data_IF_227587403052
#
_entry.id   IF_227587403052
#
_cell.length_a   1.000
_cell.length_b   1.000
_cell.length_c   1.000
_cell.angle_alpha   90.00
_cell.angle_beta   90.00
_cell.angle_gamma   90.00
#
_symmetry.space_group_name_H-M   'P 1'
#
loop_
_entity.id
_entity.type
_entity.pdbx_description
1 polymer ?
#
# COMPACT_ATOMS: atom_id res chain seq x y z
N UNK A 1 -25.72 -10.79 9.28
CA UNK A 1 -26.11 -9.05 9.54
C UNK A 1 -24.89 -8.46 9.51
N UNK A 2 -24.09 -8.74 11.12
CA UNK A 2 -23.15 -7.97 11.70
C UNK A 2 -22.17 -7.90 10.83
N UNK A 3 -21.76 -8.96 9.77
CA UNK A 3 -20.32 -8.99 9.05
C UNK A 3 -20.79 -8.22 7.99
N UNK A 4 -21.48 -7.70 7.55
CA UNK A 4 -21.92 -7.30 6.09
C UNK A 4 -21.63 -5.88 6.42
N UNK A 5 -21.58 -5.14 7.36
CA UNK A 5 -21.55 -4.07 7.75
C UNK A 5 -19.82 -3.45 7.16
N UNK A 6 -18.93 -4.24 8.04
CA UNK A 6 -17.57 -4.17 7.88
C UNK A 6 -17.22 -4.30 6.60
N UNK A 7 -17.65 -5.38 5.52
CA UNK A 7 -17.25 -5.45 4.16
C UNK A 7 -18.05 -4.52 3.03
N UNK A 8 -19.22 -4.33 3.33
CA UNK A 8 -19.58 -2.99 2.97
C UNK A 8 -18.61 -1.91 2.77
N UNK A 9 -18.29 -1.55 4.27
CA UNK A 9 -17.34 -0.28 4.65
C UNK A 9 -16.15 -0.63 3.80
N UNK A 10 -15.51 -1.28 3.69
CA UNK A 10 -14.46 -1.96 2.72
C UNK A 10 -14.59 -1.86 1.52
N UNK A 11 -15.46 -2.05 1.06
CA UNK A 11 -15.89 -2.05 -0.54
C UNK A 11 -15.84 -0.32 -1.01
N UNK A 12 -16.88 0.03 0.36
CA UNK A 12 -17.03 1.66 -0.40
C UNK A 12 -15.65 2.35 0.02
N UNK A 13 -14.67 2.11 1.10
CA UNK A 13 -12.97 2.69 0.89
C UNK A 13 -12.75 2.16 -0.39
N UNK A 14 -12.72 1.27 -0.54
CA UNK A 14 -11.81 0.70 -1.74
C UNK A 14 -12.13 1.29 -3.66
N UNK A 15 -14.22 1.68 -3.61
CA UNK A 15 -14.27 2.38 -4.39
C UNK A 15 -14.27 3.63 -4.92
N UNK A 16 -13.33 4.63 -3.70
CA UNK A 16 -12.83 5.95 -4.06
C UNK A 16 -11.75 6.36 -4.81
N UNK A 17 -11.48 5.17 -4.85
CA UNK A 17 -10.00 5.33 -5.88
C UNK A 17 -10.03 5.57 -7.67
N UNK A 18 -11.30 5.36 -7.39
CA UNK A 18 -12.06 5.28 -9.54
C UNK A 18 -12.29 6.37 -9.88
N UNK A 19 -12.42 7.34 -9.09
CA UNK A 19 -13.27 8.85 -9.60
C UNK A 19 -12.01 9.78 -10.64
N UNK A 20 -10.87 9.66 -10.05
CA UNK A 20 -9.53 10.17 -10.75
C UNK A 20 -8.81 9.73 -11.66
N UNK A 21 -9.82 8.17 -12.10
CA UNK A 21 -8.74 8.35 -13.63
C UNK A 21 -8.70 8.70 -14.75
N UNK A 22 -9.75 9.57 -14.31
CA UNK A 22 -9.83 10.87 -15.97
C UNK A 22 -8.97 12.01 -16.37
N UNK A 23 -8.45 11.73 -15.34
CA UNK A 23 -6.92 13.21 -15.38
C UNK A 23 -5.76 12.59 -15.24
N UNK A 24 -4.85 12.47 -15.94
CA UNK A 24 -3.41 12.06 -15.83
C UNK A 24 -2.66 13.43 -16.29
N UNK A 25 -1.59 12.97 -15.40
CA UNK A 25 -0.16 14.02 -16.40
C UNK A 25 -0.18 15.03 -15.41
N UNK A 26 -1.23 15.39 -14.78
CA UNK A 26 -1.21 17.52 -13.93
C UNK A 26 0.57 17.53 -14.24
N UNK A 27 0.56 18.80 -14.50
CA UNK A 27 1.54 19.54 -14.33
C UNK A 27 1.54 21.28 -13.84
N UNK A 28 2.02 21.38 -12.84
CA UNK A 28 1.82 22.88 -12.65
C UNK A 28 3.05 23.63 -12.66
N UNK A 29 3.13 24.43 -13.73
CA UNK A 29 3.68 25.68 -14.20
C UNK A 29 3.44 27.59 -13.23
N UNK A 30 4.33 27.34 -12.34
CA UNK A 30 4.34 28.66 -11.54
C UNK A 30 4.65 30.03 -13.05
N UNK A 31 4.61 30.89 -13.48
CA UNK A 31 4.26 31.74 -14.44
C UNK A 31 5.22 32.76 -13.45
N UNK A 32 4.67 33.27 -12.75
CA UNK A 32 4.87 34.85 -11.83
C UNK A 32 3.63 34.13 -10.53
N UNK A 33 4.69 35.40 -9.85
CA UNK A 33 3.76 35.64 -8.45
C UNK A 33 1.89 35.63 -8.84
N UNK A 34 2.01 35.96 -9.71
CA UNK A 34 0.32 36.28 -10.31
C UNK A 34 -0.19 35.42 -11.09
N UNK A 35 0.52 34.28 -11.44
CA UNK A 35 -0.56 33.33 -12.68
C UNK A 35 0.28 31.31 -12.40
N UNK A 36 -0.72 30.48 -12.35
CA UNK A 36 -0.61 29.42 -12.95
C UNK A 36 -1.11 29.11 -13.67
N UNK A 37 -0.29 28.01 -14.54
CA UNK A 37 -0.40 27.08 -15.82
C UNK A 37 -0.31 26.27 -15.33
N UNK A 38 -1.94 25.30 -15.22
CA UNK A 38 -2.05 24.06 -14.97
C UNK A 38 -2.24 22.99 -16.27
N UNK A 39 -1.51 22.22 -16.86
CA UNK A 39 -1.40 21.19 -18.32
C UNK A 39 -1.99 20.01 -17.58
N UNK A 40 -2.90 19.33 -18.12
CA UNK A 40 -3.06 18.06 -17.81
C UNK A 40 -3.51 17.41 -19.23
N UNK A 41 -3.60 15.78 -18.81
CA UNK A 41 -4.49 15.18 -19.55
C UNK A 41 -5.76 14.24 -19.87
N UNK A 42 -6.61 14.86 -20.39
CA UNK A 42 -8.28 14.31 -19.94
C UNK A 42 -8.60 12.94 -21.17
N UNK A 43 -8.51 12.06 -20.22
CA UNK A 43 -9.63 10.66 -20.78
C UNK A 43 -10.49 10.72 -20.28
N UNK A 44 -11.30 10.22 -21.63
CA UNK A 44 -13.27 9.56 -21.56
C UNK A 44 -13.30 10.50 -21.22
N UNK A 45 -13.96 11.90 -21.47
CA UNK A 45 -14.88 13.03 -21.47
C UNK A 45 -15.85 12.11 -21.97
N UNK A 46 -17.29 12.40 -21.46
CA UNK A 46 -18.21 12.50 -22.28
C UNK A 46 -18.83 13.97 -22.28
N UNK A 47 -19.68 13.91 -23.20
CA UNK A 47 -20.66 15.68 -23.21
C UNK A 47 -21.46 15.30 -22.15
N UNK A 48 -21.30 16.54 -21.16
CA UNK A 48 -21.49 17.31 -19.90
C UNK A 48 -21.20 17.23 -18.91
N UNK A 49 -19.70 16.30 -19.28
CA UNK A 49 -18.87 16.61 -17.99
C UNK A 49 -18.57 17.63 -17.55
N UNK A 50 -17.75 18.36 -16.64
CA UNK A 50 -17.56 19.28 -15.87
C UNK A 50 -16.12 19.36 -15.14
N UNK A 51 -15.19 19.98 -15.62
CA UNK A 51 -13.60 20.17 -14.73
C UNK A 51 -13.58 21.25 -14.02
N UNK A 52 -13.30 21.06 -12.87
CA UNK A 52 -12.87 21.87 -12.38
C UNK A 52 -11.60 21.85 -11.52
N UNK A 53 -10.84 23.53 -11.08
CA UNK A 53 -9.52 23.48 -10.49
C UNK A 53 -9.75 23.66 -9.19
N UNK A 54 -9.47 22.51 -8.50
CA UNK A 54 -9.31 23.00 -6.86
C UNK A 54 -7.84 23.27 -6.73
N UNK A 55 -7.71 24.41 -6.05
CA UNK A 55 -6.02 24.48 -5.48
C UNK A 55 -6.22 24.90 -3.71
N UNK A 56 -4.81 24.74 -3.09
CA UNK A 56 -4.64 24.28 -2.49
C UNK A 56 -3.57 25.06 -1.65
N UNK A 57 -3.70 26.22 -0.75
CA UNK A 57 -2.33 26.63 -0.42
C UNK A 57 -2.23 25.82 1.23
N UNK A 58 -0.78 25.95 1.45
CA UNK A 58 -0.21 24.77 3.04
C UNK A 58 -0.69 25.68 3.91
N UNK A 59 -0.28 26.98 3.39
CA UNK A 59 -0.77 27.88 4.81
C UNK A 59 -2.20 28.43 4.83
N UNK A 60 -2.97 28.34 3.63
CA UNK A 60 -4.46 29.17 3.72
C UNK A 60 -5.05 28.00 3.70
N UNK A 61 -4.68 27.06 3.10
CA UNK A 61 -5.56 25.90 3.35
C UNK A 61 -6.54 25.76 1.77
N UNK A 62 -7.91 25.50 1.50
CA UNK A 62 -8.73 25.64 -0.05
C UNK A 62 -8.88 27.04 -0.53
N UNK A 63 -8.04 27.60 -1.64
CA UNK A 63 -8.54 28.98 -2.28
C UNK A 63 -9.76 28.73 -2.33
N UNK A 64 -10.84 29.93 -2.52
CA UNK A 64 -11.62 29.75 -3.49
C UNK A 64 -11.37 30.37 -4.93
N UNK A 65 -11.54 29.97 -5.87
CA UNK A 65 -10.53 30.55 -7.09
C UNK A 65 -12.34 30.92 -7.96
N UNK A 66 -12.68 32.39 -8.17
CA UNK A 66 -13.31 33.04 -8.72
C UNK A 66 -13.42 32.42 -10.41
N UNK A 67 -14.71 32.07 -11.21
CA UNK A 67 -14.34 31.79 -12.56
C UNK A 67 -14.22 32.47 -13.48
N UNK A 68 -14.53 33.73 -13.08
CA UNK A 68 -13.52 35.44 -13.90
C UNK A 68 -12.18 35.08 -14.05
N UNK A 69 -11.73 34.86 -13.25
CA UNK A 69 -10.09 34.82 -13.00
C UNK A 69 -9.44 32.94 -13.77
N UNK A 70 -10.34 32.42 -14.13
CA UNK A 70 -9.69 31.14 -14.88
C UNK A 70 -9.94 31.12 -16.32
N UNK A 71 -9.27 30.98 -16.72
CA UNK A 71 -9.65 30.84 -18.32
C UNK A 71 -8.71 29.46 -18.84
N UNK A 72 -9.26 29.13 -20.14
CA UNK A 72 -8.53 27.95 -20.78
C UNK A 72 -9.53 26.84 -20.51
N UNK A 73 -9.45 25.27 -20.71
CA UNK A 73 -9.99 24.08 -20.49
C UNK A 73 -10.63 23.66 -18.93
N UNK A 74 -11.73 24.62 -18.74
CA UNK A 74 -12.52 24.65 -17.51
C UNK A 74 -13.56 24.72 -17.91
N UNK A 75 -14.37 24.37 -17.01
CA UNK A 75 -16.00 24.09 -17.55
C UNK A 75 -16.43 23.30 -17.92
N UNK A 76 -18.09 23.37 -18.26
CA UNK A 76 -18.93 22.42 -19.35
C UNK A 76 -17.77 22.00 -20.29
N UNK A 77 -18.40 20.90 -21.36
CA UNK A 77 -17.67 20.68 -22.30
C UNK A 77 -16.86 20.50 -22.82
N UNK A 78 -15.94 20.56 -21.87
CA UNK A 78 -14.18 19.79 -22.64
C UNK A 78 -13.89 18.73 -22.86
N UNK A 79 -13.50 18.73 -24.07
CA UNK A 79 -13.25 17.73 -24.87
C UNK A 79 -12.04 17.07 -24.18
N UNK A 80 -12.22 16.06 -24.25
CA UNK A 80 -10.77 14.69 -24.25
C UNK A 80 -9.78 15.29 -25.22
N UNK A 81 -8.43 14.86 -24.49
CA UNK A 81 -6.58 14.95 -25.25
C UNK A 81 -6.12 15.53 -24.24
N UNK A 82 -4.77 15.28 -24.76
CA UNK A 82 -3.76 15.62 -23.88
C UNK A 82 -3.50 16.78 -24.28
N UNK A 83 -2.73 17.42 -22.83
CA UNK A 83 -1.61 19.04 -23.06
C UNK A 83 -3.05 19.89 -22.88
N UNK A 84 -4.16 19.58 -22.19
CA UNK A 84 -5.17 21.13 -21.72
C UNK A 84 -4.81 21.69 -20.84
N UNK A 85 -5.08 22.95 -21.41
CA UNK A 85 -4.43 24.43 -20.39
C UNK A 85 -5.48 24.99 -19.08
N UNK A 86 -5.16 24.72 -18.21
CA UNK A 86 -6.16 25.53 -17.08
C UNK A 86 -4.82 26.94 -16.59
N UNK A 87 -5.29 27.89 -17.14
CA UNK A 87 -4.64 29.54 -16.63
C UNK A 87 -5.35 29.61 -15.61
N UNK A 88 -4.73 30.25 -14.13
CA UNK A 88 -5.59 31.18 -13.10
C UNK A 88 -4.65 32.65 -12.81
N UNK A 89 -5.14 33.42 -12.63
CA UNK A 89 -4.55 34.29 -12.20
C UNK A 89 -5.14 35.00 -11.12
N UNK A 90 -4.00 34.15 -9.92
CA UNK A 90 -3.88 34.14 -9.00
C UNK A 90 -4.14 35.55 -8.28
N UNK A 91 -3.65 36.54 -8.44
CA UNK A 91 -3.43 37.76 -8.54
C UNK A 91 -4.47 39.12 -8.59
N UNK A 92 -5.07 38.49 -9.42
CA UNK A 92 -6.23 39.34 -9.71
C UNK A 92 -7.48 38.59 -9.31
N UNK A 93 -7.79 37.49 -8.81
CA UNK A 93 -8.19 36.68 -7.36
C UNK A 93 -7.94 36.93 -5.82
N UNK A 94 -6.73 38.09 -5.90
CA UNK A 94 -6.68 38.65 -4.80
C UNK A 94 -5.24 37.67 -3.78
N UNK A 95 -4.79 36.70 -4.23
CA UNK A 95 -4.07 35.68 -3.55
C UNK A 95 -2.34 35.73 -4.48
N UNK A 96 -1.40 36.12 -3.52
CA UNK A 96 -0.12 36.00 -4.01
C UNK A 96 0.57 34.43 -3.93
N UNK A 97 1.08 34.55 -5.10
CA UNK A 97 1.68 32.85 -5.02
C UNK A 97 3.32 32.60 -4.39
N UNK A 98 3.43 33.41 -3.67
CA UNK A 98 4.65 33.23 -2.50
C UNK A 98 4.71 32.03 -2.04
N UNK A 99 4.02 30.97 -1.74
CA UNK A 99 3.93 30.02 -1.04
C UNK A 99 3.26 28.53 -2.10
N UNK A 100 4.07 27.39 -1.09
CA UNK A 100 4.00 26.05 -1.98
C UNK A 100 2.06 26.05 -2.35
N UNK A 101 1.69 25.42 -3.24
CA UNK A 101 0.59 25.18 -3.60
C UNK A 101 0.67 23.93 -4.15
N UNK A 102 -0.57 23.91 -3.99
CA UNK A 102 -1.07 21.89 -4.53
C UNK A 102 -2.01 22.38 -5.34
N UNK A 103 -2.38 21.81 -7.12
CA UNK A 103 -3.38 22.36 -7.67
C UNK A 103 -4.07 20.64 -7.82
N UNK A 104 -5.17 20.80 -8.10
CA UNK A 104 -5.87 19.17 -7.93
C UNK A 104 -6.54 19.85 -9.62
N UNK A 105 -7.07 18.87 -10.52
CA UNK A 105 -7.48 19.20 -11.83
C UNK A 105 -8.87 17.49 -11.42
N UNK A 106 -10.17 18.75 -11.21
CA UNK A 106 -11.46 17.33 -11.02
C UNK A 106 -12.44 17.49 -12.38
N UNK A 107 -12.57 16.38 -12.10
CA UNK A 107 -13.72 15.89 -13.30
C UNK A 107 -14.94 15.16 -12.46
N UNK A 108 -15.97 15.89 -12.29
CA UNK A 108 -17.18 15.97 -11.74
C UNK A 108 -18.15 15.32 -13.33
N UNK A 109 -18.55 13.92 -13.39
CA UNK A 109 -19.35 13.16 -14.42
C UNK A 109 -20.55 13.52 -13.94
N UNK A 110 -21.14 14.08 -15.28
CA UNK A 110 -22.44 14.73 -15.00
C UNK A 110 -23.31 12.74 -14.84
N UNK A 111 -24.20 13.18 -13.58
CA UNK A 111 -25.21 12.25 -13.16
C UNK A 111 -25.61 11.78 -14.71
N UNK A 112 -26.16 10.34 -14.93
CA UNK A 112 -26.30 9.84 -16.09
C UNK A 112 -28.08 9.98 -15.53
N UNK A 113 -28.27 10.70 -16.26
CA UNK A 113 -30.01 11.56 -16.20
C UNK A 113 -30.65 9.62 -17.08
N UNK A 114 -30.94 9.05 -15.85
CA UNK A 114 -31.25 7.42 -16.54
C UNK A 114 -32.46 7.03 -17.25
N UNK A 115 -32.95 8.14 -17.96
CA UNK A 115 -34.15 7.91 -19.07
C UNK A 115 -33.83 8.78 -20.18
N UNK A 116 -32.64 9.21 -21.10
CA UNK A 116 -32.45 9.46 -22.22
C UNK A 116 -31.46 8.64 -23.09
N UNK A 117 -30.68 7.56 -22.84
CA UNK A 117 -29.52 6.94 -23.53
C UNK A 117 -30.18 5.49 -24.34
N UNK A 118 -31.24 5.49 -24.22
CA UNK A 118 -31.78 4.82 -25.20
C UNK A 118 -32.25 4.95 -26.82
N UNK A 119 -32.58 6.25 -26.74
CA UNK A 119 -32.90 6.70 -28.51
C UNK A 119 -31.99 7.10 -29.57
N UNK A 120 -30.61 7.08 -29.14
CA UNK A 120 -29.98 7.94 -29.92
C UNK A 120 -29.16 6.78 -30.65
N UNK A 121 -29.09 5.28 -30.03
CA UNK A 121 -28.41 4.40 -31.25
C UNK A 121 -29.13 4.01 -32.47
N UNK A 122 -30.20 4.18 -32.73
CA UNK A 122 -31.01 3.69 -33.90
C UNK A 122 -30.80 4.74 -34.79
N UNK A 123 -30.25 5.45 -34.86
CA UNK A 123 -29.94 6.22 -36.26
C UNK A 123 -29.78 4.65 -37.87
N UNK A 124 -30.74 4.36 -38.46
CA UNK A 124 -30.93 3.87 -39.40
C UNK A 124 -29.58 3.59 -40.60
N UNK A 125 -29.13 2.21 -40.95
CA UNK A 125 -28.10 2.74 -41.67
C UNK A 125 -28.97 3.21 -43.01
N UNK A 126 -27.85 4.22 -43.18
CA UNK A 126 -28.07 5.41 -44.34
C UNK A 126 -27.73 4.07 -45.94
N UNK A 127 -28.28 4.13 -46.58
CA UNK A 127 -29.59 3.94 -47.67
C UNK A 127 -28.20 3.59 -48.88
N UNK A 128 -27.03 2.71 -49.20
CA UNK A 128 -26.07 2.58 -50.17
C UNK A 128 -26.20 3.97 -51.05
N UNK A 129 -25.15 4.56 -51.25
CA UNK A 129 -24.84 5.14 -52.39
C UNK A 129 -25.22 4.58 -53.38
N UNK A 130 -25.48 5.20 -54.56
CA UNK A 130 -25.64 4.60 -56.17
C UNK A 130 -24.33 4.74 -56.71
N UNK A 131 -24.27 3.33 -57.26
CA UNK A 131 -22.99 3.45 -58.31
C UNK A 131 -22.45 4.65 -58.90
N UNK A 132 -20.87 5.21 -58.94
CA UNK A 132 -20.85 6.42 -59.54
C UNK A 132 -19.61 5.18 -60.38
N UNK A 133 -19.26 5.53 -61.55
CA UNK A 133 -18.36 4.91 -62.49
C UNK A 133 -16.88 4.40 -62.23
N UNK A 134 -16.80 2.83 -62.75
CA UNK A 134 -15.56 2.39 -62.42
C UNK A 134 -14.41 3.45 -63.62
N UNK A 135 -13.72 4.04 -62.52
CA UNK A 135 -12.50 5.18 -63.25
C UNK A 135 -11.30 3.84 -63.33
N UNK A 136 -11.01 3.30 -64.41
CA UNK A 136 -9.62 2.69 -64.57
C UNK A 136 -8.77 3.01 -64.58
N UNK A 137 -7.77 2.82 -63.49
CA UNK A 137 -6.59 3.15 -63.26
C UNK A 137 -5.46 1.90 -63.39
N UNK A 138 -4.60 2.33 -64.60
CA UNK A 138 -3.63 1.42 -64.68
C UNK A 138 -2.31 1.54 -63.63
N UNK A 139 -2.21 0.70 -62.47
CA UNK A 139 -0.86 0.00 -62.27
C UNK A 139 0.26 0.06 -63.45
N UNK A 140 1.28 0.69 -62.83
CA UNK A 140 2.75 0.69 -63.60
C UNK A 140 3.31 -0.58 -62.98
N UNK A 141 3.52 -1.32 -63.51
CA UNK A 141 4.80 -2.84 -63.36
C UNK A 141 5.90 -2.40 -62.82
N UNK A 142 5.90 -2.46 -61.22
CA UNK A 142 7.68 -2.25 -60.87
C UNK A 142 8.18 -3.44 -61.23
N UNK A 143 8.99 -3.79 -61.61
CA UNK A 143 9.94 -4.81 -62.11
C UNK A 143 10.73 -5.38 -61.17
N UNK A 144 11.14 -6.60 -60.26
CA UNK A 144 11.90 -6.77 -59.35
C UNK A 144 13.18 -7.19 -59.92
N UNK A 145 14.39 -5.61 -59.68
CA UNK A 145 15.58 -5.83 -59.87
C UNK A 145 17.04 -6.84 -58.91
N UNK A 146 17.11 -7.74 -59.37
CA UNK A 146 18.43 -8.86 -59.51
C UNK A 146 19.49 -8.62 -58.79
N UNK A 147 19.59 -9.11 -57.52
CA UNK A 147 20.85 -9.52 -56.66
C UNK A 147 22.03 -9.34 -57.43
N UNK A 148 22.99 -8.48 -57.64
CA UNK A 148 24.49 -8.45 -58.35
C UNK A 148 25.31 -9.08 -57.55
N UNK A 149 25.91 -10.58 -57.44
CA UNK A 149 27.03 -10.53 -56.95
C UNK A 149 28.17 -10.76 -57.66
N UNK A 150 28.87 -9.87 -56.90
CA UNK A 150 30.47 -9.51 -56.80
C UNK A 150 31.46 -10.13 -55.86
N UNK A 151 32.57 -10.76 -56.34
CA UNK A 151 32.94 -11.75 -55.27
C UNK A 151 34.11 -11.31 -54.03
N UNK A 152 34.12 -11.75 -53.20
CA UNK A 152 35.39 -12.19 -52.18
C UNK A 152 36.67 -12.24 -52.57
N UNK A 153 37.46 -11.11 -52.17
CA UNK A 153 38.94 -11.44 -52.03
C UNK A 153 39.69 -12.37 -51.16
N UNK A 154 40.16 -13.60 -51.18
CA UNK A 154 40.63 -14.31 -49.75
C UNK A 154 41.83 -13.05 -49.81
N UNK A 155 42.16 -12.77 -48.83
CA UNK A 155 43.18 -12.15 -48.22
C UNK A 155 43.96 -13.24 -46.68
N UNK A 156 44.93 -14.29 -47.11
CA UNK A 156 45.88 -15.00 -46.17
C UNK A 156 47.00 -14.01 -45.75
N UNK A 157 47.27 -14.43 -44.44
CA UNK A 157 48.47 -14.15 -43.46
C UNK A 157 49.62 -13.63 -43.84
N UNK A 158 50.76 -12.18 -43.68
CA UNK A 158 51.52 -12.57 -43.33
C UNK A 158 51.88 -11.50 -42.30
N UNK A 159 52.92 -12.31 -41.38
CA UNK A 159 53.17 -10.92 -40.55
C UNK A 159 54.79 -11.37 -40.46
N UNK A 160 56.01 -10.08 -40.24
CA UNK A 160 56.61 -9.40 -39.78
C UNK A 160 57.22 -7.90 -39.61
N UNK A 161 57.00 -7.24 -38.78
CA UNK A 161 58.45 -6.86 -38.20
C UNK A 161 58.61 -5.17 -38.75
N UNK A 162 59.34 -4.66 -38.16
CA UNK A 162 59.23 -3.34 -37.41
C UNK A 162 60.30 -1.92 -38.07
N UNK A 163 59.87 -0.59 -38.59
CA UNK A 163 60.67 0.11 -39.11
C UNK A 163 60.12 1.46 -38.24
N UNK A 164 61.07 2.41 -37.95
CA UNK A 164 60.18 4.02 -37.45
C UNK A 164 60.48 5.02 -38.70
N UNK A 165 60.05 6.06 -37.59
CA UNK A 165 60.03 7.37 -38.71
C UNK A 165 59.06 8.66 -38.33
N UNK A 166 59.53 9.09 -37.49
CA UNK A 166 59.15 10.75 -36.91
C UNK A 166 58.76 11.61 -37.61
N UNK A 167 58.69 12.58 -37.11
CA UNK A 167 57.33 13.20 -37.95
C UNK A 167 57.69 14.78 -38.83
N UNK A 168 56.46 15.47 -39.50
CA UNK A 168 56.58 16.47 -39.35
C UNK A 168 55.15 17.36 -38.52
N UNK A 169 55.39 17.84 -37.78
CA UNK A 169 54.10 18.83 -37.40
C UNK A 169 55.48 20.54 -38.43
N UNK A 170 54.32 21.55 -38.69
CA UNK A 170 53.25 22.16 -37.83
C UNK A 170 51.98 23.18 -38.64
N UNK A 171 51.48 23.82 -37.28
CA UNK A 171 50.72 24.57 -37.37
C UNK A 171 49.54 24.56 -38.34
N UNK A 172 48.11 25.47 -37.65
CA UNK A 172 48.34 26.35 -37.32
C UNK A 172 46.79 26.08 -36.47
N UNK A 173 45.86 26.27 -35.32
CA UNK A 173 45.32 27.72 -34.48
C UNK A 173 44.45 28.20 -34.38
N UNK A 174 42.95 27.59 -34.12
CA UNK A 174 42.11 28.28 -32.93
C UNK A 174 42.12 27.92 -31.94
N UNK A 175 42.07 29.07 -31.18
CA UNK A 175 41.51 29.61 -29.86
C UNK A 175 40.94 28.89 -28.72
N UNK A 176 41.48 28.29 -27.99
CA UNK A 176 40.42 27.16 -26.93
C UNK A 176 40.29 28.63 -25.94
N UNK A 177 38.67 28.96 -25.51
CA UNK A 177 38.39 29.55 -24.48
C UNK A 177 38.68 29.33 -23.03
N UNK A 178 38.64 29.42 -22.00
CA UNK A 178 39.19 28.83 -20.78
C UNK A 178 37.74 28.42 -20.02
N UNK A 179 37.79 27.09 -20.11
CA UNK A 179 36.44 26.27 -19.16
C UNK A 179 37.23 26.01 -17.79
N UNK A 180 36.81 26.91 -16.92
CA UNK A 180 37.66 27.20 -15.69
C UNK A 180 36.69 25.65 -14.77
N UNK A 181 38.07 24.88 -14.02
CA UNK A 181 37.65 23.37 -14.22
C UNK A 181 37.18 24.19 -12.49
N UNK A 182 36.10 23.93 -11.77
CA UNK A 182 35.80 24.23 -10.64
C UNK A 182 35.35 22.55 -10.22
N UNK A 183 36.74 22.04 -9.03
CA UNK A 183 35.98 21.89 -8.57
C UNK A 183 34.88 21.74 -7.82
N UNK A 184 33.87 20.54 -7.40
CA UNK A 184 33.05 20.43 -6.71
C UNK A 184 32.12 19.55 -6.68
N UNK A 185 33.08 18.75 -5.60
CA UNK A 185 32.68 17.26 -4.66
C UNK A 185 30.94 17.74 -4.46
N UNK A 186 30.11 16.66 -4.95
CA UNK A 186 28.61 16.44 -4.86
C UNK A 186 28.67 15.45 -3.59
N UNK A 187 28.05 15.77 -2.71
CA UNK A 187 27.90 15.08 -1.43
C UNK A 187 26.80 13.97 -1.83
N UNK A 188 26.62 12.75 -1.97
CA UNK A 188 25.60 11.74 -2.60
C UNK A 188 24.40 12.15 -1.23
N UNK A 189 23.13 12.10 -1.59
CA UNK A 189 22.03 12.62 -1.04
C UNK A 189 21.50 11.13 -0.56
N UNK A 190 22.10 10.02 -0.82
CA UNK A 190 21.55 8.79 0.30
C UNK A 190 22.33 8.31 1.51
N UNK A 191 22.65 9.11 1.59
CA UNK A 191 23.04 9.13 3.83
C UNK A 191 21.83 9.24 4.21
N UNK A 192 21.03 8.07 4.81
CA UNK A 192 20.24 7.64 5.72
C UNK A 192 20.56 8.75 6.85
N UNK A 193 19.28 9.59 7.28
CA UNK A 193 19.31 10.18 8.42
C UNK A 193 19.86 9.42 9.56
N UNK A 194 21.22 9.71 10.18
CA UNK A 194 21.68 8.74 11.37
C UNK A 194 20.48 9.61 12.59
N UNK A 195 19.92 9.27 12.92
CA UNK A 195 19.02 9.33 14.40
C UNK A 195 20.01 9.50 15.50
N UNK A 196 19.78 11.11 15.51
CA UNK A 196 20.45 12.16 16.82
C UNK A 196 19.71 11.03 17.64
N UNK A 197 20.40 10.73 18.33
CA UNK A 197 19.84 10.08 19.96
C UNK A 197 19.87 10.81 21.02
N UNK A 198 18.74 11.86 20.82
CA UNK A 198 18.81 12.55 21.95
C UNK A 198 18.89 11.73 23.54
N UNK A 199 20.32 11.91 24.58
CA UNK A 199 19.99 11.53 25.66
C UNK A 199 18.98 11.49 27.01
N UNK A 200 19.20 10.28 27.55
CA UNK A 200 17.92 10.04 28.66
C UNK A 200 18.45 10.76 29.73
N UNK A 201 16.75 11.24 29.95
CA UNK A 201 16.75 11.08 31.18
C UNK A 201 15.45 10.38 31.93
N UNK A 202 16.06 9.45 32.81
CA UNK A 202 15.64 8.12 33.41
C UNK A 202 14.88 9.51 35.03
N UNK A 203 13.52 8.61 34.86
CA UNK A 203 12.76 9.27 36.01
C UNK A 203 13.62 7.92 37.72
N UNK A 204 13.86 8.37 38.31
CA UNK A 204 14.43 8.32 39.65
C UNK A 204 13.86 7.08 40.09
N UNK A 205 14.03 5.80 40.12
CA UNK A 205 13.49 4.81 41.09
C UNK A 205 14.12 4.96 42.63
N UNK A 206 13.27 5.57 43.09
CA UNK A 206 13.23 5.66 45.11
C UNK A 206 13.22 4.26 45.77
N UNK A 207 14.51 3.59 45.45
CA UNK A 207 14.52 2.25 46.28
C UNK A 207 14.48 2.65 47.99
N UNK A 208 13.51 1.95 48.35
CA UNK A 208 13.17 2.26 50.22
C UNK A 208 14.38 0.83 50.85
N UNK A 209 14.92 0.84 51.91
CA UNK A 209 15.36 -0.18 52.34
C UNK A 209 14.80 -1.25 52.99
N UNK A 210 15.40 -2.25 52.33
CA UNK A 210 14.31 -3.61 53.47
C UNK A 210 15.32 -3.88 54.62
N UNK A 211 14.89 -3.69 55.91
CA UNK A 211 15.82 -4.33 56.98
C UNK A 211 15.27 -6.04 57.20
N UNK A 212 15.85 -6.57 57.38
CA UNK A 212 16.16 -8.41 57.52
C UNK A 212 15.68 -8.36 59.36
N UNK A 213 14.06 -9.23 59.26
CA UNK A 213 14.16 -10.12 60.24
C UNK A 213 15.03 -11.50 60.69
N UNK A 214 16.10 -11.71 61.57
CA UNK A 214 16.20 -12.31 62.29
C UNK A 214 15.56 -13.62 62.56
N UNK A 215 16.11 -15.05 62.46
CA UNK A 215 15.96 -16.15 62.85
C UNK A 215 16.06 -15.78 64.47
N UNK A 216 15.01 -16.99 65.47
CA UNK A 216 15.37 -17.51 66.26
C UNK A 216 15.31 -19.46 65.86
N UNK A 217 16.54 -19.82 66.43
CA UNK A 217 16.52 -21.27 66.16
C UNK A 217 16.11 -22.05 67.30
N UNK A 218 16.32 -23.09 67.58
CA UNK A 218 16.11 -24.26 69.13
C UNK A 218 14.33 -24.43 69.48
N UNK A 219 13.71 -25.48 69.51
CA UNK A 219 14.77 -26.87 69.76
C UNK A 219 13.84 -28.93 69.36
N UNK A 220 14.58 -29.10 69.39
CA UNK A 220 13.65 -30.95 69.47
C UNK A 220 13.68 -30.93 70.89
N UNK A 221 13.34 -32.09 71.58
CA UNK A 221 12.78 -33.37 71.13
C UNK A 221 11.31 -33.55 71.61
N UNK A 222 10.92 -34.91 70.91
CA UNK A 222 10.64 -36.21 71.84
C UNK A 222 9.49 -36.92 70.98
N UNK A 223 9.48 -38.54 70.42
CA UNK A 223 8.37 -38.96 70.37
C UNK A 223 7.50 -39.64 71.60
N UNK A 224 6.56 -40.01 71.74
CA UNK A 224 6.32 -40.91 72.04
C UNK A 224 4.96 -41.64 71.17
N UNK A 225 4.97 -43.17 70.70
CA UNK A 225 4.23 -43.55 70.13
C UNK A 225 2.62 -43.87 70.78
N UNK A 226 1.87 -44.95 70.38
CA UNK A 226 0.58 -44.77 69.93
C UNK A 226 -0.93 -45.38 70.53
N UNK A 227 -2.10 -44.04 70.01
CA UNK A 227 -2.98 -44.71 70.36
C UNK A 227 -4.14 -43.39 70.17
N UNK A 228 -5.13 -43.16 68.78
CA UNK A 228 -6.21 -44.12 69.11
C UNK A 228 -6.93 -43.99 67.40
N UNK A 229 -7.51 -44.33 67.10
CA UNK A 229 -8.51 -44.59 66.08
C UNK A 229 -9.72 -43.76 66.87
N UNK A 230 -10.41 -42.88 65.95
CA UNK A 230 -11.40 -41.74 65.47
C UNK A 230 -11.56 -41.43 64.55
N UNK A 231 -12.95 -41.57 64.00
CA UNK A 231 -13.14 -41.61 62.76
C UNK A 231 -13.41 -40.43 62.16
N UNK A 232 -11.77 -39.74 62.28
CA UNK A 232 -11.90 -38.46 61.14
C UNK A 232 -12.41 -38.47 59.48
N UNK A 233 -13.39 -38.26 59.33
CA UNK A 233 -14.15 -38.01 58.17
C UNK A 233 -13.20 -37.32 57.25
N UNK A 234 -12.82 -38.10 56.49
CA UNK A 234 -11.66 -37.72 54.99
C UNK A 234 -12.43 -36.27 54.87
N UNK A 235 -11.81 -34.73 55.19
CA UNK A 235 -11.75 -33.91 54.26
C UNK A 235 -11.01 -34.00 52.93
N UNK A 236 -12.05 -34.44 52.23
CA UNK A 236 -11.67 -34.37 50.70
C UNK A 236 -10.31 -32.99 50.48
N UNK A 237 -9.05 -33.51 50.12
CA UNK A 237 -7.89 -33.11 49.77
C UNK A 237 -8.96 -32.26 48.43
N UNK A 238 -9.25 -30.93 48.70
CA UNK A 238 -9.59 -30.34 47.75
C UNK A 238 -8.07 -29.43 46.90
N UNK A 239 -7.33 -30.41 46.60
CA UNK A 239 -6.59 -30.13 45.31
C UNK A 239 -7.33 -30.06 43.77
N UNK A 240 -8.34 -28.38 43.98
CA UNK A 240 -8.90 -28.37 43.19
C UNK A 240 -7.82 -27.77 42.10
N UNK A 241 -7.07 -28.91 41.23
CA UNK A 241 -6.42 -28.57 40.18
C UNK A 241 -6.66 -27.22 39.27
N UNK A 242 -5.44 -26.15 40.01
CA UNK A 242 -5.67 -25.12 39.51
C UNK A 242 -5.73 -24.91 38.09
N UNK A 243 -6.86 -25.13 37.46
CA UNK A 243 -6.95 -24.51 35.98
C UNK A 243 -5.97 -23.43 35.53
N UNK A 244 -5.27 -23.31 35.19
CA UNK A 244 -4.22 -22.44 34.63
C UNK A 244 -4.92 -21.54 33.77
N UNK A 245 -5.61 -20.66 34.32
CA UNK A 245 -6.67 -19.75 33.48
C UNK A 245 -5.55 -19.24 32.42
N UNK A 246 -5.46 -20.32 31.09
CA UNK A 246 -4.59 -19.56 29.84
C UNK A 246 -5.32 -18.01 29.38
N UNK A 247 -4.24 -17.08 30.04
CA UNK A 247 -4.88 -15.86 29.67
C UNK A 247 -5.01 -15.78 27.90
N UNK A 248 -6.72 -15.35 27.75
CA UNK A 248 -7.37 -14.97 26.33
C UNK A 248 -7.70 -13.56 26.22
N UNK A 249 -6.56 -12.82 26.66
CA UNK A 249 -6.66 -11.24 25.76
C UNK A 249 -6.18 -10.84 24.59
N UNK A 250 -6.30 -9.33 24.13
CA UNK A 250 -6.59 -8.86 22.89
C UNK A 250 -4.25 -8.91 22.36
N UNK A 251 -3.79 -9.31 23.25
CA UNK A 251 -2.02 -9.76 23.33
C UNK A 251 -2.37 -10.75 22.49
N UNK A 252 -2.86 -11.72 22.03
CA UNK A 252 -2.60 -12.33 21.20
C UNK A 252 -2.63 -12.10 20.07
N UNK A 253 -3.57 -10.90 19.88
CA UNK A 253 -3.98 -10.72 17.97
C UNK A 253 -2.67 -10.23 17.49
N UNK A 254 -1.39 -9.92 18.44
CA UNK A 254 -0.40 -9.37 18.30
C UNK A 254 0.70 -10.81 17.28
N UNK A 255 0.18 -11.88 17.71
CA UNK A 255 -0.02 -13.19 17.02
C UNK A 255 -0.14 -13.10 15.22
N UNK A 256 -1.18 -12.10 15.44
CA UNK A 256 -1.94 -12.80 13.89
C UNK A 256 -1.12 -11.34 12.93
N UNK A 257 -0.22 -10.46 13.40
CA UNK A 257 0.65 -9.43 13.10
C UNK A 257 1.45 -10.31 12.55
N UNK A 258 2.59 -11.14 13.13
CA UNK A 258 3.15 -12.09 12.52
C UNK A 258 2.96 -13.05 11.38
N UNK A 259 1.73 -13.90 11.63
CA UNK A 259 1.52 -15.33 11.19
C UNK A 259 -0.08 -14.95 10.72
N UNK A 260 -0.70 -13.99 9.54
CA UNK A 260 -1.96 -13.78 9.54
C UNK A 260 -2.73 -14.99 9.51
N UNK A 261 -4.09 -15.52 10.18
CA UNK A 261 -4.72 -16.78 10.72
C UNK A 261 -4.14 -17.32 11.82
N UNK A 262 -2.87 -16.96 12.58
CA UNK A 262 -3.24 -17.52 13.87
C UNK A 262 -3.11 -17.45 14.77
N UNK A 263 -3.70 -15.89 15.38
CA UNK A 263 -3.53 -15.56 16.10
C UNK A 263 -5.32 -15.63 16.92
N UNK A 264 -6.21 -15.91 15.42
CA UNK A 264 -7.36 -16.19 16.30
C UNK A 264 -7.49 -17.67 16.37
N UNK A 265 -6.89 -18.65 16.31
CA UNK A 265 -7.21 -20.17 16.58
C UNK A 265 -7.00 -19.73 18.53
N UNK A 266 -6.23 -19.00 19.13
CA UNK A 266 -6.08 -18.63 20.44
C UNK A 266 -7.15 -18.05 21.07
N UNK A 267 -7.86 -17.24 20.32
CA UNK A 267 -9.02 -16.46 20.94
C UNK A 267 -10.19 -17.51 20.70
N UNK A 268 -10.02 -18.56 20.01
CA UNK A 268 -12.00 -18.86 20.39
C UNK A 268 -11.89 -20.26 21.48
N UNK A 269 -13.01 -20.07 22.04
CA UNK A 269 -13.20 -20.94 23.08
C UNK A 269 -14.84 -21.30 23.07
N UNK A 270 -15.45 -22.51 23.29
CA UNK A 270 -14.59 -23.73 24.11
C UNK A 270 -13.91 -24.66 22.70
N UNK A 271 -14.17 -24.65 21.66
CA UNK A 271 -13.68 -25.58 20.71
C UNK A 271 -12.60 -24.74 19.70
N UNK A 272 -11.57 -25.16 18.89
CA UNK A 272 -11.25 -24.28 17.82
C UNK A 272 -11.58 -25.36 17.49
N UNK A 273 -12.58 -24.33 16.17
CA UNK A 273 -12.76 -25.04 15.09
C UNK A 273 -11.94 -24.51 14.01
N UNK A 274 -10.77 -25.63 13.55
CA UNK A 274 -9.84 -25.90 12.40
C UNK A 274 -11.11 -25.20 10.88
N UNK A 275 -11.16 -24.40 11.03
CA UNK A 275 -12.11 -24.21 9.43
C UNK A 275 -11.13 -23.51 8.52
N UNK A 276 -11.63 -22.90 7.03
CA UNK A 276 -10.88 -22.55 6.18
C UNK A 276 -9.71 -21.86 6.45
N UNK A 277 -9.33 -22.00 7.94
CA UNK A 277 -8.42 -21.06 7.84
C UNK A 277 -6.79 -21.28 7.79
N UNK A 278 -6.45 -22.63 7.45
CA UNK A 278 -5.20 -22.71 7.18
C UNK A 278 -4.83 -22.40 5.34
N UNK A 279 -6.57 -22.19 4.80
CA UNK A 279 -6.24 -21.44 3.49
C UNK A 279 -6.03 -19.88 3.06
N UNK A 280 -6.38 -19.21 3.99
CA UNK A 280 -5.70 -18.43 4.36
C UNK A 280 -4.33 -17.93 4.66
N UNK A 281 -3.83 -18.33 5.13
CA UNK A 281 -2.09 -18.01 5.42
C UNK A 281 -1.61 -18.70 4.12
N UNK A 282 -2.49 -19.84 3.86
CA UNK A 282 -1.59 -20.41 2.44
C UNK A 282 -1.80 -19.75 1.56
N UNK A 283 -3.00 -18.97 1.37
CA UNK A 283 -3.16 -17.63 0.37
C UNK A 283 -2.11 -16.48 0.49
N UNK A 284 -2.35 -16.15 1.74
CA UNK A 284 -1.17 -14.96 2.12
C UNK A 284 0.04 -15.10 1.71
N UNK A 285 0.74 -16.40 2.42
CA UNK A 285 2.22 -16.25 1.56
C UNK A 285 2.49 -17.15 0.67
N UNK A 286 1.31 -17.74 -0.48
CA UNK A 286 1.28 -17.92 -1.44
C UNK A 286 1.60 -16.33 -2.40
N UNK A 287 0.62 -15.62 -1.90
CA UNK A 287 0.59 -14.06 -2.90
C UNK A 287 1.90 -13.30 -2.20
N UNK A 288 2.58 -13.34 -0.81
CA UNK A 288 4.00 -13.26 -0.75
C UNK A 288 4.88 -14.16 -1.56
N UNK A 289 5.14 -15.02 -1.81
CA UNK A 289 5.99 -15.45 -2.57
C UNK A 289 5.74 -15.03 -4.21
N UNK A 290 4.82 -15.28 -4.76
CA UNK A 290 4.34 -15.29 -6.00
C UNK A 290 4.76 -13.62 -6.31
N UNK A 291 4.71 -12.78 -5.61
CA UNK A 291 5.25 -11.24 -5.81
C UNK A 291 6.49 -11.06 -5.78
N UNK A 292 7.01 -11.32 -4.28
CA UNK A 292 8.85 -11.47 -4.93
C UNK A 292 9.47 -12.23 -5.98
N UNK A 293 8.48 -13.64 -6.58
CA UNK A 293 9.12 -14.05 -7.78
C UNK A 293 8.99 -13.01 -8.96
N UNK A 294 7.85 -12.10 -9.14
CA UNK A 294 7.48 -11.31 -9.79
C UNK A 294 8.48 -10.47 -10.19
N UNK A 295 8.91 -9.74 -9.17
CA UNK A 295 10.00 -8.71 -8.07
C UNK A 295 11.52 -9.61 -9.26
N UNK A 296 11.80 -10.33 -8.59
CA UNK A 296 12.47 -10.60 -9.47
C UNK A 296 12.97 -10.78 -10.87
N UNK A 297 11.85 -11.45 -11.59
CA UNK A 297 11.74 -11.36 -13.20
C UNK A 297 11.85 -9.72 -13.64
N UNK A 298 10.97 -9.12 -13.07
CA UNK A 298 10.81 -7.51 -13.57
C UNK A 298 12.34 -6.76 -13.68
N UNK A 299 13.15 -7.30 -12.69
CA UNK A 299 14.62 -6.63 -12.59
C UNK A 299 15.49 -7.80 -13.18
N UNK A 300 15.15 -8.98 -13.75
CA UNK A 300 16.06 -9.77 -14.99
C UNK A 300 16.04 -8.74 -16.19
N UNK A 301 14.40 -8.76 -16.58
CA UNK A 301 14.34 -7.77 -17.57
C UNK A 301 14.70 -7.18 -17.95
N UNK A 302 14.30 -5.63 -16.79
CA UNK A 302 15.02 -4.88 -16.80
C UNK A 302 16.28 -4.54 -16.63
N UNK A 303 17.17 -5.63 -16.50
CA UNK A 303 18.66 -5.65 -16.76
C UNK A 303 19.27 -6.10 -18.22
N UNK A 304 18.31 -6.60 -19.21
CA UNK A 304 18.28 -6.86 -19.96
C UNK A 304 17.93 -5.54 -21.19
N UNK A 305 17.24 -5.15 -20.71
CA UNK A 305 16.93 -3.73 -21.58
C UNK A 305 17.79 -2.40 -21.18
N UNK A 306 18.59 -2.57 -19.83
CA UNK A 306 19.94 -1.69 -19.86
C UNK A 306 21.06 -1.77 -20.85
N UNK A 307 20.82 -3.46 -21.05
CA UNK A 307 22.32 -3.93 -22.25
C UNK A 307 21.43 -3.24 -23.21
N UNK A 308 20.15 -2.88 -23.76
CA UNK A 308 20.38 -2.68 -25.06
C UNK A 308 20.53 -1.22 -25.50
N UNK A 309 21.39 -1.18 -26.63
CA UNK A 309 22.18 0.22 -27.09
C UNK A 309 20.21 0.99 -28.15
N UNK A 310 19.91 0.33 -28.16
CA UNK A 310 18.70 0.81 -29.52
C UNK A 310 18.07 0.63 -28.46
N UNK A 311 16.86 1.86 -28.57
CA UNK A 311 15.63 2.00 -28.24
C UNK A 311 14.58 1.33 -28.68
N UNK A 312 14.35 0.55 -30.13
CA UNK A 312 13.69 0.67 -30.83
C UNK A 312 13.40 -0.80 -29.74
N UNK A 313 14.84 -1.88 -30.10
CA UNK A 313 15.10 -2.70 -29.54
C UNK A 313 14.78 -3.23 -28.03
N UNK A 314 14.95 -2.21 -27.34
CA UNK A 314 14.79 -2.00 -25.80
C UNK A 314 13.21 -2.16 -25.41
N UNK A 315 12.62 -1.58 -25.78
CA UNK A 315 10.92 -1.20 -25.88
C UNK A 315 10.40 -2.53 -25.16
N UNK A 316 10.18 -3.45 -26.33
CA UNK A 316 9.24 -4.72 -25.52
C UNK A 316 10.05 -5.11 -24.26
N UNK A 317 11.19 -5.13 -24.27
CA UNK A 317 11.50 -5.12 -22.42
C UNK A 317 11.30 -4.73 -21.62
N UNK A 318 11.33 -3.13 -21.66
CA UNK A 318 10.66 -2.46 -20.81
C UNK A 318 9.08 -2.57 -20.22
N UNK A 319 8.48 -3.05 -21.26
CA UNK A 319 6.85 -3.01 -21.47
C UNK A 319 7.33 -4.87 -20.46
N UNK A 320 7.73 -5.88 -21.12
CA UNK A 320 7.45 -6.88 -19.81
C UNK A 320 7.97 -6.94 -18.44
N UNK A 321 8.83 -5.66 -18.28
CA UNK A 321 9.50 -5.71 -17.31
C UNK A 321 8.00 -4.81 -16.00
N UNK A 322 7.86 -4.31 -16.96
CA UNK A 322 6.65 -2.65 -16.33
C UNK A 322 5.24 -3.76 -15.61
N UNK A 323 5.39 -4.93 -16.53
CA UNK A 323 4.02 -5.74 -17.04
C UNK A 323 4.52 -6.68 -15.48
N UNK A 324 5.51 -7.39 -15.21
CA UNK A 324 5.66 -7.43 -13.94
C UNK A 324 5.48 -7.59 -12.83
N UNK A 325 5.90 -5.90 -12.90
CA UNK A 325 6.18 -5.08 -11.75
C UNK A 325 4.99 -5.02 -11.53
N UNK A 326 3.84 -4.65 -11.98
CA UNK A 326 2.61 -4.33 -11.47
C UNK A 326 1.80 -5.38 -11.19
N UNK A 327 2.35 -6.60 -11.32
CA UNK A 327 1.66 -8.17 -11.14
C UNK A 327 2.51 -8.08 -9.39
N UNK A 328 3.90 -7.87 -9.39
CA UNK A 328 4.22 -7.83 -7.92
C UNK A 328 3.46 -6.79 -7.36
N UNK A 329 3.31 -5.32 -7.80
CA UNK A 329 2.93 -4.62 -6.84
C UNK A 329 1.23 -5.25 -6.34
N UNK A 330 0.24 -5.62 -7.34
CA UNK A 330 -0.60 -5.93 -6.82
C UNK A 330 -0.82 -7.49 -5.79
N UNK A 331 0.15 -8.23 -5.87
CA UNK A 331 0.25 -9.56 -5.43
C UNK A 331 0.51 -9.15 -3.80
N UNK A 332 2.02 -8.00 -3.75
CA UNK A 332 2.13 -7.87 -2.48
C UNK A 332 1.08 -6.47 -1.27
N UNK A 333 0.25 -5.99 -1.98
CA UNK A 333 -0.59 -5.43 -1.82
C UNK A 333 -2.13 -5.92 -1.22
N UNK A 334 -2.45 -7.05 -2.40
CA UNK A 334 -3.08 -8.09 -1.71
C UNK A 334 -2.58 -8.87 -0.74
N UNK A 335 -1.48 -9.12 -0.32
CA UNK A 335 -1.45 -9.45 0.53
C UNK A 335 -1.28 -8.67 1.84
N UNK A 336 -0.74 -7.67 1.88
CA UNK A 336 -0.71 -6.77 3.29
C UNK A 336 -2.32 -6.36 3.60
N UNK A 337 -3.51 -6.34 2.63
CA UNK A 337 -4.62 -5.89 2.75
C UNK A 337 -5.72 -7.36 3.22
N UNK A 338 -4.97 -8.36 3.29
CA UNK A 338 -5.67 -9.94 3.99
C UNK A 338 -4.66 -9.80 5.23
N UNK A 339 -3.43 -9.74 5.42
CA UNK A 339 -3.09 -9.25 6.89
C UNK A 339 -3.70 -8.58 7.60
N UNK A 340 -3.99 -7.39 7.17
CA UNK A 340 -4.47 -6.04 7.94
C UNK A 340 -5.83 -6.52 8.29
N UNK A 341 -6.62 -6.98 7.40
CA UNK A 341 -8.30 -7.47 7.35
C UNK A 341 -7.93 -8.97 8.97
N UNK A 342 -7.15 -9.39 8.76
CA UNK A 342 -6.86 -10.50 9.65
C UNK A 342 -7.01 -9.92 11.42
N UNK A 343 -5.43 -9.08 11.18
CA UNK A 343 -5.41 -8.42 12.58
C UNK A 343 -6.49 -8.06 12.81
N UNK A 344 -6.75 -6.74 12.40
CA UNK A 344 -8.70 -6.08 12.49
C UNK A 344 -9.37 -6.99 13.11
N UNK A 345 -10.12 -7.85 12.36
CA UNK A 345 -10.98 -9.00 12.99
C UNK A 345 -10.46 -9.86 14.20
N UNK A 346 -9.20 -9.97 13.96
CA UNK A 346 -8.41 -10.94 15.64
C UNK A 346 -8.72 -10.08 16.70
N UNK A 347 -8.29 -8.98 16.67
CA UNK A 347 -8.41 -7.60 17.52
C UNK A 347 -9.89 -7.61 18.00
N UNK A 348 -10.93 -7.29 17.08
CA UNK A 348 -12.30 -6.78 17.37
C UNK A 348 -12.66 -7.92 18.37
N UNK A 349 -12.79 -9.30 17.71
CA UNK A 349 -12.89 -10.55 18.47
C UNK A 349 -12.27 -10.76 20.15
N UNK A 350 -10.78 -10.56 19.85
CA UNK A 350 -10.34 -10.34 21.69
C UNK A 350 -10.91 -9.28 22.16
N UNK A 351 -11.07 -8.49 21.63
CA UNK A 351 -11.45 -7.40 22.31
C UNK A 351 -13.32 -8.03 23.10
N UNK A 352 -14.11 -8.20 22.33
CA UNK A 352 -15.85 -8.70 22.45
C UNK A 352 -15.25 -9.62 23.28
N UNK A 353 -14.29 -10.75 23.06
CA UNK A 353 -14.16 -12.12 24.28
C UNK A 353 -13.94 -11.80 25.57
N UNK A 354 -12.98 -10.30 25.56
CA UNK A 354 -12.82 -9.85 26.81
C UNK A 354 -13.82 -9.59 27.56
N UNK A 355 -15.14 -8.71 26.95
CA UNK A 355 -15.76 -8.30 27.71
C UNK A 355 -16.67 -9.36 28.42
N UNK A 356 -17.26 -10.62 27.26
CA UNK A 356 -17.21 -11.80 27.86
C UNK A 356 -17.07 -12.29 29.18
N UNK A 357 -15.48 -12.19 29.06
CA UNK A 357 -14.92 -12.90 30.18
C UNK A 357 -15.43 -11.83 31.57
N UNK A 358 -15.09 -10.50 31.21
CA UNK A 358 -15.55 -9.75 32.46
C UNK A 358 -16.98 -9.56 32.98
N UNK A 359 -18.02 -10.21 32.30
CA UNK A 359 -19.17 -10.53 32.25
C UNK A 359 -19.13 -11.66 33.09
N UNK A 360 -18.55 -12.86 32.77
CA UNK A 360 -18.73 -14.12 33.57
C UNK A 360 -18.04 -13.89 34.57
N UNK A 361 -16.65 -13.04 35.21
CA UNK A 361 -16.13 -12.70 36.21
C UNK A 361 -16.96 -12.03 37.26
N UNK A 362 -17.67 -11.60 36.96
CA UNK A 362 -19.08 -10.43 37.73
C UNK A 362 -19.76 -11.38 38.25
N UNK A 363 -20.42 -12.41 37.52
CA UNK A 363 -21.52 -13.51 37.58
C UNK A 363 -20.41 -14.13 38.65
N UNK A 364 -19.25 -14.75 38.58
CA UNK A 364 -18.79 -15.80 39.58
C UNK A 364 -18.17 -15.41 41.13
N UNK A 365 -18.19 -13.98 40.57
CA UNK A 365 -18.12 -13.37 42.50
C UNK A 365 -19.26 -13.17 43.33
N UNK A 366 -20.31 -14.02 43.12
CA UNK A 366 -21.49 -13.96 43.14
C UNK A 366 -21.50 -15.84 43.24
N UNK A 367 -21.27 -16.32 44.22
CA UNK A 367 -21.61 -17.96 44.56
C UNK A 367 -23.08 -18.33 45.53
N UNK A 368 -23.95 -18.34 44.58
CA UNK A 368 -25.18 -19.37 44.72
C UNK A 368 -25.00 -20.44 45.39
N UNK A 369 -25.10 -21.13 46.18
CA UNK A 369 -25.09 -22.52 46.70
C UNK A 369 -26.20 -22.49 47.34
N UNK A 370 -27.15 -23.60 46.45
CA UNK A 370 -28.45 -23.71 47.56
C UNK A 370 -28.13 -25.10 47.80
N UNK A 371 -28.65 -25.58 49.17
CA UNK A 371 -28.49 -25.94 49.92
C UNK A 371 -30.32 -26.54 50.69
N UNK A 372 -30.13 -27.81 51.46
CA UNK A 372 -30.96 -27.74 52.77
C UNK A 372 -29.90 -28.01 54.09
N UNK A 373 -30.33 -27.32 55.11
CA UNK A 373 -29.78 -27.49 56.42
C UNK A 373 -31.87 -28.02 57.23
N UNK A 374 -31.51 -28.87 57.74
CA UNK A 374 -32.62 -29.39 58.44
C UNK A 374 -33.99 -29.23 57.92
N UNK A 375 -33.91 -30.03 56.65
CA UNK A 375 -35.57 -29.98 55.63
C UNK A 375 -35.51 -28.60 55.28
N UNK A 376 -35.15 -27.56 55.58
CA UNK A 376 -35.40 -26.56 55.58
C UNK A 376 -34.28 -26.19 54.08
N UNK A 377 -34.97 -25.37 52.90
CA UNK A 377 -34.43 -24.93 51.52
C UNK A 377 -33.57 -23.97 52.22
N UNK A 378 -32.00 -23.48 52.08
CA UNK A 378 -31.44 -22.58 52.43
C UNK A 378 -30.56 -22.36 51.46
N UNK A 379 -30.10 -21.06 51.40
CA UNK A 379 -28.90 -20.33 50.22
C UNK A 379 -27.92 -20.07 50.67
N UNK A 380 -26.50 -20.12 50.54
CA UNK A 380 -25.41 -19.51 51.19
C UNK A 380 -25.09 -18.74 50.15
N UNK A 381 -24.91 -17.12 49.74
CA UNK A 381 -24.49 -16.30 49.11
C UNK A 381 -22.67 -16.04 49.14
N UNK A 382 -22.17 -16.49 48.97
CA UNK A 382 -20.90 -16.16 48.51
C UNK A 382 -20.69 -15.07 47.89
N UNK A 383 -20.09 -13.77 48.67
CA UNK A 383 -19.18 -12.74 47.69
C UNK A 383 -18.33 -12.41 47.62
N UNK A 384 -17.18 -12.94 47.03
CA UNK A 384 -15.90 -12.32 46.89
C UNK A 384 -15.34 -11.12 46.18
N UNK A 385 -14.62 -9.98 47.52
CA UNK A 385 -14.41 -8.34 46.88
C UNK A 385 -12.83 -8.91 45.99
#
# INVERSE_FOLDING_TARGET
>A
MRLLFPLLFCVLLASSSQAQERVRNVRIRVVDSSRIDVLYDMLNTRFGDSVFLDVRSRLRGTLRIAPEFVRGDVGRQVTAGSDRRIIWEALANGYSLNEEIQARVLVKARPAVSGESALSAAQAPSKAPPAAPRVVVTTPVHAPARPETVPVPAKAAVVPAPVGGTPPVPAASEPVLPQKKAAGTKPSVFAIDSVEQVAQSAPVVVSAPITPPVTPAVDSPKKPAPQSKETETAAPSNDARRERLTYKGPAWALLSAVAPGVGNIFVQTPKAKIGLRPLVTVGFYGLLIYGLSERTKAQDVYLVYEQQKNREAGEPYYQTANGHHQRYFLATRGALVVAATDVVLTFIKGLRNSQIQKEAQRFKSLTLRPGLQVGQPTAVVRYSF
#
